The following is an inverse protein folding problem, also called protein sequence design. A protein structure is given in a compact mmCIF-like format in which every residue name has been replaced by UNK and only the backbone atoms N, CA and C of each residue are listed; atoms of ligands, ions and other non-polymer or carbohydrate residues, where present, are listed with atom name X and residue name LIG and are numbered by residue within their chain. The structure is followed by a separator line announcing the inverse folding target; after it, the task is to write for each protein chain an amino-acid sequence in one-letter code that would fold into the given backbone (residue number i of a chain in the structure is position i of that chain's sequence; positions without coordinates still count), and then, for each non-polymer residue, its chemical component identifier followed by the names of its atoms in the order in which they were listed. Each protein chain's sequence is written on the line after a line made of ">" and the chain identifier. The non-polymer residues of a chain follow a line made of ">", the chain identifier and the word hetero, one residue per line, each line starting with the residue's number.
data_IF_979849291832
#
_entry.id   IF_979849291832
#
_cell.length_a   1.000
_cell.length_b   1.000
_cell.length_c   1.000
_cell.angle_alpha   90.00
_cell.angle_beta   90.00
_cell.angle_gamma   90.00
#
_symmetry.space_group_name_H-M   'P 1'
#
loop_
_entity.id
_entity.type
_entity.pdbx_description
1 polymer ?
#
# COMPACT_ATOMS: atom_id res chain seq x y z
N UNK A 1 -10.72 -13.77 -15.03
CA UNK A 1 -11.80 -13.60 -14.64
C UNK A 1 -12.91 -13.05 -15.50
N UNK A 2 -14.47 -13.57 -14.94
CA UNK A 2 -15.43 -12.61 -15.62
C UNK A 2 -15.85 -11.47 -14.74
N UNK A 3 -16.32 -10.77 -15.29
CA UNK A 3 -16.74 -9.38 -14.41
C UNK A 3 -16.43 -8.08 -14.76
N UNK A 4 -17.00 -6.99 -14.25
CA UNK A 4 -15.98 -5.29 -14.70
C UNK A 4 -15.02 -5.32 -13.27
N UNK A 5 -14.25 -4.37 -13.51
CA UNK A 5 -13.24 -4.16 -12.50
C UNK A 5 -13.88 -3.54 -11.56
N UNK A 6 -13.89 -3.50 -10.55
CA UNK A 6 -14.60 -2.50 -9.20
C UNK A 6 -13.60 -3.24 -7.50
N UNK A 7 -13.78 -1.93 -7.33
CA UNK A 7 -12.74 -2.21 -5.81
C UNK A 7 -13.69 -3.24 -4.95
N UNK A 8 -14.86 -3.36 -4.66
CA UNK A 8 -15.43 -4.68 -4.42
C UNK A 8 -14.70 -6.10 -5.52
N UNK A 9 -14.62 -6.22 -6.41
CA UNK A 9 -14.16 -7.63 -7.20
C UNK A 9 -12.25 -7.72 -6.93
N UNK A 10 -11.78 -6.49 -6.86
CA UNK A 10 -10.52 -6.51 -6.44
C UNK A 10 -9.83 -6.99 -4.84
N UNK A 11 -11.17 -6.61 -4.24
CA UNK A 11 -10.92 -7.03 -2.32
C UNK A 11 -11.38 -8.32 -2.65
N UNK A 12 -12.18 -9.12 -3.12
CA UNK A 12 -12.91 -10.54 -3.07
C UNK A 12 -11.81 -11.21 -3.52
N UNK A 13 -10.89 -10.99 -5.10
CA UNK A 13 -9.90 -11.39 -5.38
C UNK A 13 -8.85 -11.52 -4.42
N UNK A 14 -8.67 -10.29 -3.94
CA UNK A 14 -7.03 -10.28 -2.60
C UNK A 14 -7.30 -11.34 -1.99
N UNK A 15 -8.71 -11.51 -1.33
CA UNK A 15 -9.25 -12.07 -0.39
C UNK A 15 -8.90 -13.64 -0.55
N UNK A 16 -9.78 -13.90 -2.17
CA UNK A 16 -9.41 -15.27 -2.32
C UNK A 16 -8.07 -15.99 -2.55
N UNK A 17 -6.70 -14.64 -2.86
CA UNK A 17 -5.31 -15.44 -3.07
C UNK A 17 -5.13 -15.10 -2.16
N UNK A 18 -5.30 -14.44 -0.76
CA UNK A 18 -4.58 -14.60 0.75
C UNK A 18 -5.03 -15.61 1.07
N UNK A 19 -6.29 -16.43 0.91
CA UNK A 19 -6.47 -18.04 1.38
C UNK A 19 -5.90 -18.97 0.68
N UNK A 20 -5.42 -19.23 0.08
CA UNK A 20 -4.55 -20.06 -1.21
C UNK A 20 -3.35 -20.13 -0.28
N UNK A 21 -2.90 -19.14 0.26
CA UNK A 21 -0.88 -19.08 0.84
C UNK A 21 -1.20 -20.18 2.02
N UNK A 22 0.02 -20.42 2.09
CA UNK A 22 0.85 -21.21 3.19
C UNK A 22 1.18 -20.35 4.67
N UNK A 23 0.13 -20.48 5.28
CA UNK A 23 -0.49 -19.74 6.41
C UNK A 23 0.94 -20.04 7.67
N UNK A 24 1.72 -21.22 7.18
CA UNK A 24 3.17 -21.29 8.62
C UNK A 24 4.58 -20.62 7.68
N UNK A 25 4.34 -20.22 6.83
CA UNK A 25 5.20 -19.32 5.95
C UNK A 25 5.06 -17.95 6.48
N UNK A 26 6.28 -17.09 6.86
CA UNK A 26 5.98 -15.53 6.83
C UNK A 26 5.26 -14.89 5.63
N UNK A 27 4.23 -14.25 5.69
CA UNK A 27 3.54 -13.74 4.68
C UNK A 27 3.96 -12.54 4.28
N UNK A 28 4.56 -11.80 3.03
CA UNK A 28 4.77 -10.35 3.24
C UNK A 28 3.94 -10.06 1.53
N UNK A 29 3.70 -8.75 2.09
CA UNK A 29 2.85 -7.95 0.86
C UNK A 29 3.44 -6.84 0.18
N UNK A 30 3.86 -6.93 -0.95
CA UNK A 30 4.02 -5.43 -2.26
C UNK A 30 2.92 -5.00 -2.63
N UNK A 31 3.13 -3.87 -2.93
CA UNK A 31 1.78 -3.36 -3.47
C UNK A 31 2.22 -2.47 -3.98
N UNK A 32 1.27 -1.92 -5.21
CA UNK A 32 1.74 -0.52 -5.87
C UNK A 32 0.34 -0.29 -6.49
N UNK A 33 0.50 1.37 -6.66
CA UNK A 33 -0.55 2.11 -6.78
C UNK A 33 -1.60 1.78 -6.87
N UNK A 34 -3.02 1.55 -7.13
CA UNK A 34 -4.33 0.99 -6.77
C UNK A 34 -4.19 -0.11 -5.51
N UNK A 35 -3.12 -0.79 -6.16
CA UNK A 35 -3.17 -2.18 -4.72
C UNK A 35 -2.66 -1.46 -3.84
N UNK A 36 -2.23 -0.43 -3.17
CA UNK A 36 -1.86 0.01 -2.10
C UNK A 36 -3.14 -0.31 -0.99
N UNK A 37 -4.50 0.07 -1.96
CA UNK A 37 -5.78 -0.02 -1.11
C UNK A 37 -6.15 -1.33 -1.30
N UNK A 38 -5.76 -2.15 -1.60
CA UNK A 38 -5.69 -3.81 -1.80
C UNK A 38 -5.33 -4.33 -0.97
N UNK A 39 -3.40 -4.02 -0.18
CA UNK A 39 -3.04 -4.56 0.52
C UNK A 39 -3.65 -4.04 2.02
N UNK A 40 -3.87 -2.59 2.18
CA UNK A 40 -4.42 -1.89 3.01
C UNK A 40 -5.35 -2.24 3.85
N UNK A 41 -6.78 -3.40 2.84
CA UNK A 41 -7.56 -4.04 2.96
C UNK A 41 -7.51 -5.35 3.68
N UNK A 42 -6.23 -6.00 2.89
CA UNK A 42 -5.43 -7.36 2.72
C UNK A 42 -4.99 -7.08 5.16
N UNK A 43 -4.53 -6.03 5.13
CA UNK A 43 -3.93 -5.47 6.45
C UNK A 43 -4.95 -5.81 7.48
N UNK A 44 -5.92 -5.10 6.85
CA UNK A 44 -7.41 -4.98 8.07
C UNK A 44 -7.90 -6.28 8.33
N UNK A 45 -8.08 -7.05 7.60
CA UNK A 45 -8.93 -8.32 7.66
C UNK A 45 -7.71 -9.31 8.09
N UNK A 46 -6.62 -9.39 8.02
CA UNK A 46 -5.49 -10.62 8.25
C UNK A 46 -4.13 -10.42 8.28
N UNK A 47 -4.27 -8.62 9.01
CA UNK A 47 -3.41 -8.27 9.60
C UNK A 47 -2.13 -9.46 10.53
N UNK A 48 -2.95 -9.85 11.34
CA UNK A 48 -2.37 -10.83 12.54
C UNK A 48 -1.40 -12.37 11.32
N UNK A 49 -2.01 -12.39 10.32
CA UNK A 49 -1.59 -13.12 9.27
C UNK A 49 0.24 -12.81 8.41
N UNK A 50 0.17 -11.37 8.94
CA UNK A 50 0.82 -11.16 8.01
C UNK A 50 2.35 -10.42 8.53
N UNK A 51 3.49 -10.67 8.17
CA UNK A 51 4.63 -10.62 8.74
C UNK A 51 5.33 -8.95 8.31
N UNK A 52 4.44 -8.55 7.24
CA UNK A 52 4.79 -6.81 7.15
C UNK A 52 4.63 -6.37 5.72
N UNK A 53 4.68 -5.63 4.90
CA UNK A 53 4.23 -4.60 3.54
C UNK A 53 5.74 -3.98 3.28
N UNK A 54 5.24 -3.76 1.92
CA UNK A 54 6.33 -2.59 1.40
C UNK A 54 5.41 -2.27 -0.07
N UNK A 55 4.90 -0.37 0.51
CA UNK A 55 3.90 -0.38 -0.45
C UNK A 55 4.48 1.07 -1.00
N UNK A 56 4.25 0.59 -2.45
CA UNK A 56 5.26 1.85 -3.65
C UNK A 56 3.81 2.50 -3.43
N UNK A 57 3.37 3.52 -2.75
CA UNK A 57 2.24 4.19 -2.61
C UNK A 57 2.62 5.70 -3.61
N UNK A 58 1.63 5.44 -4.68
CA UNK A 58 0.92 6.24 -5.47
C UNK A 58 -0.28 7.45 -4.99
N UNK A 59 -1.55 6.47 -4.29
CA UNK A 59 -2.13 7.65 -4.04
C UNK A 59 -2.87 6.67 -2.80
N UNK A 60 -3.24 7.77 -1.83
CA UNK A 60 -3.99 7.14 -0.26
C UNK A 60 -5.14 7.24 -0.59
N UNK A 61 -5.92 8.29 -1.18
CA UNK A 61 -7.29 9.03 -1.35
C UNK A 61 -7.84 9.07 -3.42
N UNK A 62 -8.11 7.63 -3.94
CA UNK A 62 -8.89 8.44 -5.42
C UNK A 62 -9.55 9.63 -5.57
N UNK A 63 -10.38 9.68 -4.50
CA UNK A 63 -11.48 10.91 -4.49
C UNK A 63 -10.42 12.18 -4.05
N UNK A 64 -9.76 11.98 -3.54
CA UNK A 64 -9.13 13.27 -2.98
C UNK A 64 -8.07 14.01 -4.66
N UNK A 65 -7.40 12.93 -4.80
CA UNK A 65 -6.66 13.06 -6.48
C UNK A 65 -7.68 13.49 -7.92
N UNK A 66 -8.66 12.83 -7.41
CA UNK A 66 -9.81 13.39 -8.58
C UNK A 66 -10.25 14.32 -8.45
N UNK A 67 -10.19 14.52 -7.58
CA UNK A 67 -10.97 15.89 -7.14
C UNK A 67 -10.04 17.48 -7.38
N UNK A 68 -8.56 17.01 -7.10
CA UNK A 68 -7.36 17.96 -7.85
C UNK A 68 -7.51 18.29 -9.12
N UNK A 69 -8.00 17.08 -9.84
CA UNK A 69 -7.78 17.36 -11.74
C UNK A 69 -9.01 17.42 -12.17
N UNK A 70 -10.02 17.45 -11.09
CA UNK A 70 -11.29 17.82 -11.22
C UNK A 70 -12.39 18.91 -10.09
N UNK A 71 -11.92 20.11 -10.31
CA UNK A 71 -11.94 21.02 -8.88
C UNK A 71 -13.47 21.42 -8.60
N UNK A 72 -14.25 21.39 -10.12
CA UNK A 72 -15.59 21.77 -10.62
C UNK A 72 -17.06 20.92 -10.02
N UNK A 73 -16.56 19.68 -9.32
CA UNK A 73 -16.48 18.28 -9.91
C UNK A 73 -16.96 17.59 -8.46
N UNK A 74 -17.88 17.43 -7.93
CA UNK A 74 -18.30 16.94 -6.38
C UNK A 74 -17.86 15.48 -6.40
N UNK A 75 -16.43 14.98 -6.90
CA UNK A 75 -15.94 14.16 -7.10
C UNK A 75 -16.21 12.24 -6.33
N UNK A 76 -15.96 13.14 -4.66
CA UNK A 76 -15.88 12.50 -3.65
C UNK A 76 -17.93 11.54 -3.72
N UNK A 77 -18.71 12.10 -4.13
CA UNK A 77 -20.10 11.64 -4.12
C UNK A 77 -20.19 10.70 -5.81
N UNK A 78 -19.25 10.98 -6.62
CA UNK A 78 -19.34 10.29 -7.96
C UNK A 78 -18.82 9.04 -7.97
N UNK A 79 -17.47 9.15 -7.21
CA UNK A 79 -16.63 8.24 -6.66
C UNK A 79 -17.62 6.99 -5.97
N UNK A 80 -18.13 5.67 -6.80
CA UNK A 80 -18.86 4.34 -6.07
C UNK A 80 -17.67 3.50 -5.51
N UNK A 81 -16.43 3.80 -5.82
CA UNK A 81 -15.10 2.77 -5.25
C UNK A 81 -14.66 3.55 -4.23
N UNK A 82 -14.54 3.28 -3.14
CA UNK A 82 -14.19 3.74 -1.97
C UNK A 82 -12.83 2.67 -1.56
N UNK A 83 -11.61 3.21 -1.59
CA UNK A 83 -10.51 2.59 -0.78
C UNK A 83 -10.13 3.67 0.55
N UNK A 84 -10.14 3.02 1.32
CA UNK A 84 -9.66 3.72 2.54
C UNK A 84 -8.35 3.40 3.00
N UNK A 85 -6.96 3.20 2.70
CA UNK A 85 -6.26 3.07 3.27
C UNK A 85 -5.39 3.19 5.00
N UNK A 86 -6.01 4.85 5.12
CA UNK A 86 -5.35 5.12 6.03
C UNK A 86 -6.13 4.40 7.75
N UNK A 87 -7.48 4.19 6.87
CA UNK A 87 -8.26 3.73 8.09
C UNK A 87 -8.06 2.33 8.52
N UNK A 88 -7.92 1.72 7.11
CA UNK A 88 -7.88 0.26 7.17
C UNK A 88 -5.96 -0.13 7.47
N UNK A 89 -5.32 0.63 7.73
CA UNK A 89 -4.03 0.35 8.03
C UNK A 89 -3.93 0.73 9.23
N UNK A 90 -4.30 1.70 10.17
CA UNK A 90 -4.90 1.86 11.42
C UNK A 90 -3.80 0.80 12.49
N UNK A 91 -4.21 -0.40 12.38
CA UNK A 91 -4.33 -0.71 13.29
C UNK A 91 -3.52 -2.24 12.79
N UNK A 92 -2.98 -2.27 11.87
CA UNK A 92 -1.91 -3.04 11.34
C UNK A 92 -0.64 -3.61 11.76
N UNK A 93 -0.41 -4.61 12.69
CA UNK A 93 0.54 -4.49 13.66
C UNK A 93 2.62 -4.80 12.81
N UNK A 94 2.20 -5.35 11.50
CA UNK A 94 3.26 -5.81 11.11
C UNK A 94 4.04 -4.13 10.73
N UNK A 95 5.48 -4.55 10.35
CA UNK A 95 6.65 -3.24 9.97
C UNK A 95 6.08 -3.27 8.19
N UNK A 96 5.76 -1.72 8.06
CA UNK A 96 5.15 -1.21 6.48
C UNK A 96 6.54 -0.12 6.03
N UNK A 97 7.23 -0.71 5.22
CA UNK A 97 7.74 0.14 4.50
C UNK A 97 7.39 0.80 3.08
N UNK A 98 7.33 2.35 3.23
CA UNK A 98 6.60 3.31 2.05
C UNK A 98 7.63 3.63 1.18
N UNK A 99 7.28 3.57 -0.31
CA UNK A 99 8.08 3.84 -1.17
C UNK A 99 7.40 5.02 -1.91
N UNK A 100 8.07 5.77 -2.10
CA UNK A 100 7.46 7.33 -3.07
C UNK A 100 8.47 8.03 -4.23
N UNK A 101 7.71 8.05 -5.25
CA UNK A 101 8.69 8.39 -6.47
C UNK A 101 8.77 10.56 -6.10
N UNK A 102 10.05 10.61 -6.38
CA UNK A 102 10.11 12.13 -6.17
C UNK A 102 9.63 12.94 -6.96
N UNK A 103 9.80 12.65 -8.19
CA UNK A 103 9.13 13.39 -9.91
C UNK A 103 7.56 12.46 -9.90
N UNK A 104 7.20 12.03 -8.82
CA UNK A 104 5.71 11.34 -9.42
C UNK A 104 4.68 12.38 -9.87
N UNK A 105 4.58 12.40 -11.43
CA UNK A 105 3.87 13.69 -12.08
C UNK A 105 2.50 13.33 -12.10
N UNK A 106 1.85 12.30 -11.53
CA UNK A 106 0.38 11.49 -11.65
C UNK A 106 0.23 11.87 -10.01
N UNK A 107 0.57 11.22 -8.93
CA UNK A 107 0.20 11.72 -7.70
C UNK A 107 1.29 12.17 -7.05
N UNK A 108 1.31 13.55 -7.13
CA UNK A 108 1.97 14.46 -5.52
C UNK A 108 2.71 13.40 -4.28
N UNK A 109 3.64 13.77 -3.81
CA UNK A 109 4.28 12.69 -3.32
C UNK A 109 3.46 12.69 -1.57
N UNK A 110 3.07 14.31 -1.10
CA UNK A 110 2.40 14.54 -0.65
C UNK A 110 1.23 13.89 0.06
N UNK A 111 0.61 13.14 -0.89
CA UNK A 111 -0.32 12.35 -0.65
C UNK A 111 0.25 10.70 0.07
N UNK A 112 1.22 10.43 -0.77
CA UNK A 112 1.92 9.21 0.51
C UNK A 112 2.74 9.42 1.53
N UNK A 113 3.02 10.77 1.36
CA UNK A 113 3.55 11.38 3.03
C UNK A 113 2.42 10.99 3.81
N UNK A 114 1.44 11.83 3.66
CA UNK A 114 0.14 11.55 4.77
C UNK A 114 -0.38 10.31 5.07
N UNK A 115 -0.26 9.41 4.10
CA UNK A 115 -0.47 7.77 4.73
C UNK A 115 0.99 7.20 5.36
N UNK A 116 2.00 7.19 5.06
CA UNK A 116 3.10 7.35 6.30
C UNK A 116 2.72 8.19 7.61
N UNK A 117 2.67 9.27 7.89
CA UNK A 117 2.38 10.20 9.12
C UNK A 117 1.47 9.57 9.86
N UNK A 118 0.13 9.28 8.68
CA UNK A 118 -1.12 8.66 9.93
C UNK A 118 -1.22 7.50 10.18
N UNK A 119 -0.25 6.31 9.90
CA UNK A 119 0.21 5.20 10.46
C UNK A 119 1.29 5.27 11.61
N UNK A 120 0.79 4.27 12.45
CA UNK A 120 1.53 4.60 13.91
C UNK A 120 2.45 3.29 14.27
N UNK A 121 2.18 2.20 13.53
CA UNK A 121 2.86 1.08 13.47
C UNK A 121 4.21 1.36 13.27
N UNK A 122 4.83 0.70 12.79
CA UNK A 122 6.68 0.38 12.61
C UNK A 122 6.80 0.54 11.02
N UNK A 123 7.63 1.74 11.03
CA UNK A 123 7.50 2.15 9.54
C UNK A 123 8.61 2.66 9.07
N UNK A 124 9.08 3.02 8.03
CA UNK A 124 9.77 3.40 6.92
C UNK A 124 9.51 4.22 5.96
N UNK A 125 10.19 5.05 5.67
CA UNK A 125 9.85 5.99 4.49
C UNK A 125 11.16 6.15 3.49
N UNK A 126 10.85 5.63 2.51
CA UNK A 126 12.30 6.16 0.72
C UNK A 126 11.81 6.90 0.18
N UNK A 127 12.03 7.82 -0.14
CA UNK A 127 11.45 8.67 -1.39
C UNK A 127 13.17 8.01 -2.16
N UNK A 128 12.44 7.85 -3.18
CA UNK A 128 13.55 7.10 -4.64
C UNK A 128 13.88 8.57 -5.39
N UNK A 129 14.67 8.88 -5.69
CA UNK A 129 15.29 10.15 -5.74
C UNK A 129 15.11 10.18 -7.33
N UNK A 130 14.98 11.05 -8.89
CA UNK A 130 14.82 10.49 -10.13
C UNK A 130 13.86 10.32 -10.44
N UNK A 131 13.37 9.43 -8.95
CA UNK A 131 11.67 7.92 -9.68
C UNK A 131 10.98 8.82 -10.14
N UNK A 132 9.77 8.39 -11.68
CA UNK A 132 8.68 9.05 -11.71
C UNK A 132 7.38 7.57 -11.40
N UNK A 133 6.20 8.16 -12.01
CA UNK A 133 5.39 7.03 -11.57
C UNK A 133 5.34 5.76 -11.71
N UNK A 134 6.45 5.02 -13.09
CA UNK A 134 5.61 4.09 -13.58
C UNK A 134 7.09 3.64 -13.47
N UNK A 135 8.17 4.18 -12.76
CA UNK A 135 9.55 3.26 -12.67
C UNK A 135 10.13 3.25 -11.64
N UNK A 136 9.60 3.50 -10.22
CA UNK A 136 9.88 3.56 -8.61
C UNK A 136 10.23 2.21 -8.27
N UNK A 137 8.59 1.33 -8.68
CA UNK A 137 9.09 -0.31 -8.53
C UNK A 137 9.96 -1.03 -8.98
N UNK A 138 10.81 -0.52 -10.63
CA UNK A 138 11.64 -0.98 -11.03
C UNK A 138 13.50 -1.06 -10.15
N UNK A 139 13.19 -1.83 -9.11
CA UNK A 139 14.24 -0.94 -8.27
C UNK A 139 15.36 -2.73 -8.51
N UNK A 140 16.83 -2.64 -8.51
CA UNK A 140 17.51 -3.73 -8.34
C UNK A 140 17.80 -4.53 -7.74
N UNK A 141 18.32 -5.83 -7.87
CA UNK A 141 17.99 -7.03 -6.70
C UNK A 141 18.63 -6.42 -5.13
N UNK A 142 19.61 -5.64 -5.46
CA UNK A 142 20.58 -4.98 -4.16
C UNK A 142 19.25 -4.32 -3.26
N UNK A 143 18.54 -3.54 -3.93
CA UNK A 143 17.71 -2.74 -3.28
C UNK A 143 16.84 -3.67 -2.46
N UNK A 144 15.95 -4.60 -2.57
CA UNK A 144 15.59 -5.72 -2.04
C UNK A 144 15.83 -6.31 -1.26
N UNK A 145 16.93 -6.46 -0.66
CA UNK A 145 17.86 -6.75 0.34
C UNK A 145 17.71 -5.56 1.78
N UNK A 146 17.98 -4.34 1.62
CA UNK A 146 17.33 -3.51 2.38
C UNK A 146 15.90 -3.53 2.95
N UNK A 147 14.72 -3.94 1.93
CA UNK A 147 13.39 -4.21 2.45
C UNK A 147 13.48 -5.64 2.92
N UNK A 148 14.05 -6.76 2.56
CA UNK A 148 14.03 -7.88 3.51
C UNK A 148 14.98 -7.27 5.02
N UNK A 149 15.83 -6.98 5.21
CA UNK A 149 16.50 -6.80 6.49
C UNK A 149 16.25 -5.93 6.86
N UNK A 150 15.15 -4.87 6.33
CA UNK A 150 14.29 -3.81 7.41
C UNK A 150 12.83 -4.70 8.04
N UNK A 151 12.31 -5.56 7.33
CA UNK A 151 11.39 -6.92 7.77
C UNK A 151 11.54 -7.73 8.87
N UNK A 152 13.46 -8.06 8.73
CA UNK A 152 13.81 -8.97 9.31
C UNK A 152 14.42 -8.77 10.88
N UNK A 153 15.00 -7.44 10.69
CA UNK A 153 15.04 -6.79 12.20
C UNK A 153 13.61 -6.28 13.30
N UNK A 154 12.78 -5.50 12.00
CA UNK A 154 11.53 -5.10 12.99
C UNK A 154 10.82 -6.19 13.37
N UNK A 155 10.67 -7.66 12.79
CA UNK A 155 10.26 -8.82 13.15
C UNK A 155 10.46 -9.41 14.29
N UNK A 156 11.87 -9.35 14.58
CA UNK A 156 12.77 -10.08 15.54
C UNK A 156 12.67 -9.12 17.01
N UNK A 157 11.81 -8.07 16.72
CA UNK A 157 11.52 -7.17 17.91
C UNK A 157 10.05 -8.03 18.42
N UNK A 158 9.41 -8.68 17.90
CA UNK A 158 7.88 -9.06 17.71
C UNK A 158 8.07 -10.79 18.21
N UNK A 159 8.74 -10.81 18.17
CA UNK A 159 8.95 -12.46 18.70
C UNK A 159 9.24 -12.38 20.53
N UNK A 160 8.57 -13.05 21.14
CA UNK A 160 8.84 -13.17 22.36
C UNK A 160 10.07 -13.66 23.01
#
# INVERSE_FOLDING_TARGET
>A
REGSPSAKSFLAAADEAFALLDKNLPIYIVSESLGTGVAAHLAKVQGDKMAGMAMFVRCNNFAALAQTKLPFLPVSLLLLDRYDPEKWLKDFPGPVKFILAENDEVIPVKFGQKLYDGFKGVKELQIIQGAHHNDVSAQLPEWWKEVFNFWATKNSIRMP
#
